data_IF_416998434001
#
_entry.id   IF_416998434001
#
_cell.length_a   1.000
_cell.length_b   1.000
_cell.length_c   1.000
_cell.angle_alpha   90.00
_cell.angle_beta   90.00
_cell.angle_gamma   90.00
#
_symmetry.space_group_name_H-M   'P 1'
#
loop_
_entity.id
_entity.type
_entity.pdbx_description
1 polymer ?
#
# COMPACT_ATOMS: atom_id res chain seq x y z
N UNK A 1 -45.47 36.57 -34.60
CA UNK A 1 -44.71 37.28 -33.84
C UNK A 1 -43.75 36.44 -33.26
N UNK A 2 -42.35 36.68 -33.80
CA UNK A 2 -41.63 37.68 -33.52
C UNK A 2 -41.45 37.95 -32.05
N UNK A 3 -40.99 37.10 -31.37
CA UNK A 3 -39.92 36.97 -30.03
C UNK A 3 -38.33 37.23 -30.15
N UNK A 4 -37.97 38.64 -29.99
CA UNK A 4 -36.79 38.62 -30.46
C UNK A 4 -35.94 38.80 -29.27
N UNK A 5 -36.44 38.67 -28.16
CA UNK A 5 -36.37 38.80 -26.44
C UNK A 5 -35.33 37.89 -26.39
N UNK A 6 -34.95 36.42 -26.12
CA UNK A 6 -34.12 35.40 -25.55
C UNK A 6 -32.60 35.51 -25.88
N UNK A 7 -31.78 36.04 -26.79
CA UNK A 7 -30.34 36.00 -26.89
C UNK A 7 -29.63 36.63 -26.29
N UNK A 8 -30.10 37.91 -24.67
CA UNK A 8 -29.45 38.25 -24.15
C UNK A 8 -29.03 37.74 -22.69
N UNK A 9 -29.60 36.41 -22.56
CA UNK A 9 -29.21 35.55 -20.94
C UNK A 9 -28.47 35.00 -21.17
N UNK A 10 -28.06 34.73 -22.60
CA UNK A 10 -26.90 33.06 -22.18
C UNK A 10 -25.42 33.66 -22.24
N UNK A 11 -25.30 35.25 -22.33
CA UNK A 11 -23.69 35.29 -22.57
C UNK A 11 -23.24 35.36 -21.11
N UNK A 12 -23.75 36.17 -20.42
CA UNK A 12 -23.65 36.26 -19.01
C UNK A 12 -22.74 35.30 -17.82
N UNK A 13 -23.09 34.16 -17.94
CA UNK A 13 -22.66 33.01 -17.52
C UNK A 13 -21.49 32.07 -17.94
N UNK A 14 -20.68 32.83 -18.90
CA UNK A 14 -19.47 31.81 -19.24
C UNK A 14 -18.09 32.75 -18.85
N UNK A 15 -18.27 33.32 -17.94
CA UNK A 15 -16.82 34.42 -16.94
C UNK A 15 -16.32 34.06 -16.27
N UNK A 16 -16.81 32.93 -15.40
CA UNK A 16 -15.84 32.46 -14.52
C UNK A 16 -15.16 31.00 -14.48
N UNK A 17 -15.02 30.11 -16.01
CA UNK A 17 -14.36 28.94 -15.86
C UNK A 17 -13.02 29.26 -16.07
N UNK A 18 -11.91 30.36 -15.61
CA UNK A 18 -10.81 30.62 -16.04
C UNK A 18 -10.14 30.03 -14.84
N UNK A 19 -9.77 29.39 -14.50
CA UNK A 19 -8.12 28.67 -14.04
C UNK A 19 -7.99 27.31 -13.25
N UNK A 20 -8.95 26.24 -14.35
CA UNK A 20 -8.52 25.31 -14.25
C UNK A 20 -7.30 24.61 -14.72
N UNK A 21 -6.26 24.31 -14.02
CA UNK A 21 -4.85 23.85 -14.71
C UNK A 21 -5.08 22.42 -15.21
N UNK A 22 -5.89 21.65 -16.17
CA UNK A 22 -6.09 21.05 -16.73
C UNK A 22 -4.88 19.62 -16.48
N UNK A 23 -4.15 19.69 -15.49
CA UNK A 23 -2.74 18.75 -15.45
C UNK A 23 -3.36 17.02 -15.77
N UNK A 24 -3.79 16.97 -16.69
CA UNK A 24 -3.66 15.69 -17.48
C UNK A 24 -2.63 14.81 -16.33
N UNK A 25 -3.12 14.14 -15.30
CA UNK A 25 -2.90 13.22 -14.47
C UNK A 25 -2.14 12.13 -15.40
N UNK A 26 -0.63 11.59 -15.84
CA UNK A 26 0.06 10.81 -16.51
C UNK A 26 0.02 9.91 -15.51
N UNK A 27 -0.69 8.76 -15.67
CA UNK A 27 -0.92 7.38 -14.97
C UNK A 27 0.57 7.17 -14.86
N UNK A 28 1.29 7.53 -13.33
CA UNK A 28 2.18 7.11 -12.96
C UNK A 28 2.23 5.39 -13.05
N UNK A 29 2.53 4.64 -13.19
CA UNK A 29 2.29 3.13 -12.80
C UNK A 29 3.01 3.20 -11.50
N UNK A 30 1.68 2.99 -10.82
CA UNK A 30 1.97 2.73 -9.70
C UNK A 30 3.31 1.50 -9.26
N UNK A 31 4.20 1.69 -8.71
CA UNK A 31 4.47 0.15 -8.23
C UNK A 31 3.94 -0.06 -7.07
N UNK A 32 3.32 -1.32 -7.05
CA UNK A 32 3.00 -2.08 -5.86
C UNK A 32 3.72 -1.78 -4.56
N UNK A 33 3.31 -1.72 -3.39
CA UNK A 33 4.04 -1.09 -2.43
C UNK A 33 4.50 -3.02 -1.99
N UNK A 34 5.88 -3.33 -2.19
CA UNK A 34 6.97 -4.32 -1.40
C UNK A 34 6.43 -4.67 0.03
N UNK A 35 5.95 -5.21 0.18
CA UNK A 35 5.65 -5.56 1.44
C UNK A 35 7.05 -6.32 1.97
N UNK A 36 7.81 -5.52 2.87
CA UNK A 36 8.97 -5.87 3.69
C UNK A 36 8.97 -7.53 4.36
N UNK A 37 9.51 -8.52 4.17
CA UNK A 37 9.43 -9.95 4.86
C UNK A 37 9.22 -9.50 6.40
N UNK A 38 8.58 -10.36 7.04
CA UNK A 38 8.10 -10.63 8.40
C UNK A 38 8.96 -11.62 8.75
N UNK A 39 10.61 -10.60 9.48
CA UNK A 39 11.09 -11.66 10.58
C UNK A 39 10.75 -11.92 11.53
N UNK A 40 11.14 -13.38 11.77
CA UNK A 40 10.70 -14.38 13.43
C UNK A 40 11.86 -15.05 13.51
N UNK A 41 11.89 -14.81 14.52
CA UNK A 41 12.90 -15.62 15.69
C UNK A 41 12.13 -16.72 16.70
N UNK A 42 12.49 -17.59 16.79
CA UNK A 42 12.24 -18.74 17.35
C UNK A 42 13.10 -20.20 18.07
N UNK A 43 12.36 -20.43 19.06
CA UNK A 43 13.54 -21.05 19.49
C UNK A 43 13.03 -22.49 18.68
N UNK A 44 14.46 -23.53 18.45
CA UNK A 44 14.72 -24.31 17.91
C UNK A 44 13.37 -25.66 17.96
N UNK A 45 12.96 -26.05 18.68
CA UNK A 45 11.97 -26.92 19.19
C UNK A 45 10.50 -26.57 18.55
N UNK A 46 10.29 -25.55 17.82
CA UNK A 46 9.26 -24.58 17.49
C UNK A 46 9.23 -24.70 15.82
N UNK A 47 10.62 -25.65 15.04
CA UNK A 47 10.95 -25.11 13.75
C UNK A 47 9.57 -25.90 13.01
N UNK A 48 9.22 -27.36 13.27
CA UNK A 48 8.03 -27.94 12.54
C UNK A 48 7.06 -26.49 12.58
N UNK A 49 6.30 -26.63 13.64
CA UNK A 49 4.99 -26.06 13.56
C UNK A 49 5.31 -24.48 13.03
N UNK A 50 6.32 -23.72 12.95
CA UNK A 50 6.60 -22.49 12.48
C UNK A 50 6.54 -22.32 10.94
N UNK A 51 7.32 -23.48 10.71
CA UNK A 51 7.32 -23.53 9.11
C UNK A 51 6.28 -23.77 8.32
N UNK A 52 5.34 -24.83 8.81
CA UNK A 52 3.74 -24.93 8.81
C UNK A 52 2.98 -23.36 8.65
N UNK A 53 3.27 -22.64 9.80
CA UNK A 53 2.52 -21.56 9.77
C UNK A 53 2.95 -20.25 8.96
N UNK A 54 4.13 -20.16 8.60
CA UNK A 54 4.58 -19.26 7.96
C UNK A 54 4.52 -19.75 6.30
N UNK A 55 4.26 -20.84 5.93
CA UNK A 55 3.84 -21.22 4.66
C UNK A 55 2.54 -20.52 4.24
N UNK A 56 1.80 -21.26 5.73
CA UNK A 56 0.32 -20.65 5.38
C UNK A 56 -0.19 -19.29 5.26
N UNK A 57 0.55 -19.00 6.42
CA UNK A 57 0.38 -17.26 6.42
C UNK A 57 0.82 -16.51 4.76
N UNK A 58 1.98 -16.49 4.26
CA UNK A 58 2.40 -16.54 2.99
C UNK A 58 1.69 -16.60 1.89
N UNK A 59 0.74 -17.94 1.99
CA UNK A 59 0.16 -18.20 1.00
C UNK A 59 -1.26 -17.59 1.21
N UNK A 60 -1.97 -17.20 2.45
CA UNK A 60 -2.68 -16.34 2.41
C UNK A 60 -2.45 -14.80 2.39
N UNK A 61 -1.60 -14.22 2.42
CA UNK A 61 -0.95 -12.89 3.33
C UNK A 61 -0.39 -12.15 1.56
N UNK A 62 0.36 -13.43 0.77
CA UNK A 62 1.34 -12.86 0.22
C UNK A 62 2.73 -12.16 0.68
N UNK A 63 2.57 -12.39 1.92
CA UNK A 63 3.62 -11.52 2.51
C UNK A 63 4.96 -12.59 3.25
N UNK A 64 6.32 -12.35 2.21
CA UNK A 64 7.67 -13.27 3.05
C UNK A 64 7.69 -12.98 4.46
N UNK A 65 8.15 -14.63 4.62
CA UNK A 65 8.31 -14.86 6.12
C UNK A 65 9.76 -14.90 6.43
N UNK A 66 10.51 -14.27 7.01
CA UNK A 66 12.48 -14.66 7.36
C UNK A 66 12.32 -15.96 8.73
N UNK A 67 12.05 -17.18 8.77
CA UNK A 67 12.33 -17.75 10.05
C UNK A 67 13.94 -17.90 10.37
N UNK A 68 14.30 -17.26 11.62
CA UNK A 68 15.44 -17.93 11.96
C UNK A 68 15.54 -19.07 13.39
N UNK A 69 16.18 -19.78 13.32
CA UNK A 69 16.05 -20.85 14.38
C UNK A 69 17.37 -21.28 15.57
N UNK A 70 17.00 -20.85 16.63
CA UNK A 70 17.90 -20.45 17.57
C UNK A 70 17.91 -21.20 19.36
N UNK A 71 18.73 -21.13 19.78
CA UNK A 71 18.56 -20.87 21.61
C UNK A 71 17.57 -19.64 21.95
N UNK A 72 16.76 -19.28 23.07
CA UNK A 72 15.82 -18.77 23.22
C UNK A 72 16.30 -17.44 23.67
N UNK A 73 17.29 -17.85 24.14
CA UNK A 73 18.26 -16.80 25.15
C UNK A 73 19.09 -16.06 24.30
N UNK A 74 19.62 -16.25 23.43
CA UNK A 74 20.92 -15.70 22.44
C UNK A 74 20.01 -15.33 21.65
N UNK A 75 18.55 -15.36 20.84
CA UNK A 75 17.28 -15.28 19.90
C UNK A 75 16.78 -13.63 20.51
N UNK A 76 16.89 -13.91 22.28
CA UNK A 76 16.59 -12.59 23.09
C UNK A 76 17.56 -11.36 22.77
N UNK A 77 18.71 -11.99 23.04
CA UNK A 77 19.71 -10.89 22.89
C UNK A 77 19.81 -10.27 21.54
N UNK A 78 19.53 -10.71 20.37
CA UNK A 78 19.74 -10.07 19.27
C UNK A 78 18.62 -9.32 18.76
N UNK A 79 17.34 -9.52 19.49
CA UNK A 79 16.46 -8.82 19.77
C UNK A 79 16.50 -7.65 20.52
N UNK A 80 17.21 -8.00 21.40
CA UNK A 80 17.38 -6.24 22.38
C UNK A 80 18.53 -5.64 21.43
N UNK A 81 19.24 -6.14 20.72
CA UNK A 81 19.96 -5.40 19.76
C UNK A 81 19.64 -4.34 18.47
N UNK A 82 18.58 -4.69 18.23
CA UNK A 82 17.56 -3.92 17.22
C UNK A 82 17.17 -4.85 16.04
N UNK A 83 17.01 -6.39 16.03
CA UNK A 83 17.29 -7.17 15.35
C UNK A 83 15.86 -7.55 15.32
#
# INVERSE_FOLDING_TARGET
>A
MRHPFSLAAVVAAVLLAGCASNKVPVPVAEVPPVTPALRVYAAGSLRGALTEIARDYQARTGQPVALTFGASGLLRERIEKGE
#
